data_IF_810294210976
#
_entry.id   IF_810294210976
#
_cell.length_a   1.000
_cell.length_b   1.000
_cell.length_c   1.000
_cell.angle_alpha   90.00
_cell.angle_beta   90.00
_cell.angle_gamma   90.00
#
_symmetry.space_group_name_H-M   'P 1'
#
loop_
_entity.id
_entity.type
_entity.pdbx_description
1 polymer ?
#
# COMPACT_ATOMS: atom_id res chain seq x y z
N UNK A 1 -47.21 -18.95 -5.23
CA UNK A 1 -46.00 -18.75 -6.43
C UNK A 1 -45.32 -18.05 -5.36
N UNK A 2 -44.79 -17.50 -4.50
CA UNK A 2 -43.91 -16.87 -3.61
C UNK A 2 -42.69 -16.06 -4.45
N UNK A 3 -43.05 -14.93 -4.71
CA UNK A 3 -41.70 -13.97 -5.37
C UNK A 3 -40.72 -13.49 -4.35
N UNK A 4 -39.19 -13.94 -4.00
CA UNK A 4 -38.49 -14.28 -3.22
C UNK A 4 -37.83 -12.50 -3.62
N UNK A 5 -38.32 -11.96 -2.70
CA UNK A 5 -37.22 -10.14 -2.81
C UNK A 5 -36.04 -10.72 -2.73
N UNK A 6 -35.19 -10.06 -3.69
CA UNK A 6 -33.78 -9.87 -3.53
C UNK A 6 -33.61 -8.67 -2.95
N UNK A 7 -33.06 -8.84 -1.93
CA UNK A 7 -32.33 -7.44 -1.11
C UNK A 7 -31.41 -7.00 -1.66
N UNK A 8 -30.80 -6.21 -2.23
CA UNK A 8 -29.84 -5.52 -2.32
C UNK A 8 -29.00 -5.33 -1.49
N UNK A 9 -27.84 -5.92 -1.30
CA UNK A 9 -26.90 -5.37 -0.36
C UNK A 9 -26.28 -4.04 -0.58
N UNK A 10 -26.95 -3.13 0.03
CA UNK A 10 -26.17 -1.43 -0.52
C UNK A 10 -24.44 -1.47 0.06
N UNK A 11 -23.38 -1.54 -0.38
CA UNK A 11 -22.49 -1.21 -0.04
C UNK A 11 -22.59 0.43 0.79
N UNK A 12 -22.07 0.38 1.96
CA UNK A 12 -21.67 1.97 2.15
C UNK A 12 -21.17 2.39 1.76
N UNK A 13 -22.31 3.67 1.21
CA UNK A 13 -21.63 5.03 0.12
C UNK A 13 -20.85 6.06 0.94
N UNK A 14 -20.34 5.69 2.28
CA UNK A 14 -19.81 6.32 3.21
C UNK A 14 -17.99 6.67 2.80
N UNK A 15 -17.90 5.89 2.22
CA UNK A 15 -16.64 5.89 1.87
C UNK A 15 -16.13 6.45 0.23
N UNK A 16 -16.95 6.80 -0.59
CA UNK A 16 -17.11 7.13 -1.51
C UNK A 16 -16.88 8.61 -1.50
N UNK A 17 -17.20 9.20 -0.39
CA UNK A 17 -17.71 10.68 -0.28
C UNK A 17 -16.14 11.15 0.38
N UNK A 18 -14.96 10.34 0.75
CA UNK A 18 -14.08 11.23 1.29
C UNK A 18 -13.08 12.30 0.72
N UNK A 19 -12.80 13.55 0.35
CA UNK A 19 -12.07 14.03 -0.08
C UNK A 19 -10.52 13.72 0.41
N UNK A 20 -10.08 13.50 -0.70
CA UNK A 20 -8.50 12.84 -0.74
C UNK A 20 -7.82 14.51 -0.12
N UNK A 21 -6.92 14.13 0.86
CA UNK A 21 -6.40 15.26 1.01
C UNK A 21 -5.40 15.86 -0.29
N UNK A 22 -5.64 17.09 -0.94
CA UNK A 22 -4.08 18.02 -1.32
C UNK A 22 -3.27 18.02 -1.24
N UNK A 23 -2.37 16.70 -0.98
CA UNK A 23 -1.00 16.61 -0.71
C UNK A 23 -0.27 16.68 -1.69
N UNK A 24 0.74 18.06 -1.72
CA UNK A 24 1.53 18.20 -2.60
C UNK A 24 2.80 17.37 -2.88
N UNK A 25 3.62 17.38 -3.87
CA UNK A 25 4.77 16.98 -3.89
C UNK A 25 6.29 17.17 -2.75
N UNK A 26 5.50 18.69 -2.55
CA UNK A 26 6.67 19.13 -1.45
C UNK A 26 6.45 18.56 -0.62
N UNK A 27 5.19 18.41 0.10
CA UNK A 27 4.90 17.84 1.05
C UNK A 27 5.38 16.44 1.26
N UNK A 28 5.07 15.82 0.26
CA UNK A 28 5.38 14.16 -0.04
C UNK A 28 7.04 14.03 0.14
N UNK A 29 8.08 15.01 -0.19
CA UNK A 29 9.34 15.49 -0.15
C UNK A 29 9.89 15.45 1.40
N UNK A 30 9.05 16.60 1.98
CA UNK A 30 9.31 16.58 3.02
C UNK A 30 9.11 15.59 4.10
N UNK A 31 7.85 14.99 3.86
CA UNK A 31 7.36 13.75 4.96
C UNK A 31 8.97 12.68 4.73
N UNK A 32 9.01 12.53 3.99
CA UNK A 32 10.40 11.33 3.18
C UNK A 32 11.83 11.96 3.88
N UNK A 33 11.73 13.19 3.47
CA UNK A 33 13.54 13.48 3.90
C UNK A 33 13.12 13.44 5.66
N UNK A 34 12.38 13.81 6.30
CA UNK A 34 12.18 14.30 7.93
C UNK A 34 12.29 12.81 8.65
N UNK A 35 10.88 11.88 8.34
CA UNK A 35 10.97 10.81 8.68
C UNK A 35 11.17 9.41 8.42
N UNK A 36 12.09 9.15 6.83
CA UNK A 36 12.28 8.21 6.52
C UNK A 36 13.72 8.80 6.07
N UNK A 37 14.79 9.92 6.24
CA UNK A 37 15.75 9.79 5.62
C UNK A 37 16.02 9.72 4.54
N UNK A 38 15.01 9.73 3.31
CA UNK A 38 14.92 9.76 1.51
C UNK A 38 14.76 10.58 1.31
N UNK A 39 15.69 11.90 0.42
CA UNK A 39 15.46 12.68 -0.08
C UNK A 39 15.43 12.19 -1.75
N UNK A 40 14.92 12.65 -2.53
CA UNK A 40 14.63 12.25 -4.19
C UNK A 40 13.69 13.27 -4.59
N UNK A 41 13.59 12.52 -5.93
CA UNK A 41 12.77 13.00 -7.02
C UNK A 41 10.74 12.91 -6.89
N UNK A 42 10.28 13.57 -6.96
CA UNK A 42 8.75 13.14 -6.61
C UNK A 42 7.77 13.27 -7.78
N UNK A 43 7.25 12.34 -7.63
CA UNK A 43 6.23 11.77 -8.76
C UNK A 43 4.86 11.51 -8.32
N UNK A 44 3.89 11.90 -8.89
CA UNK A 44 2.22 11.26 -8.48
C UNK A 44 2.03 10.04 -8.49
N UNK A 45 1.95 8.92 -8.35
CA UNK A 45 0.90 7.41 -8.70
C UNK A 45 -0.11 7.55 -8.52
N UNK A 46 -1.04 7.15 -9.09
CA UNK A 46 -2.60 7.16 -9.19
C UNK A 46 -2.97 5.98 -7.67
N UNK A 47 -4.05 6.37 -7.29
CA UNK A 47 -4.57 5.71 -6.03
C UNK A 47 -6.01 5.56 -6.04
N UNK A 48 -6.67 4.69 -5.32
CA UNK A 48 -8.14 4.46 -5.16
C UNK A 48 -8.36 5.86 -4.45
N UNK A 49 -8.07 5.16 -3.01
CA UNK A 49 -8.19 5.31 -1.43
C UNK A 49 -6.83 6.51 -0.91
N UNK A 50 -5.69 6.18 -1.60
CA UNK A 50 -4.55 6.53 -0.56
C UNK A 50 -3.99 7.65 -1.77
N UNK A 51 -3.34 8.28 -1.15
CA UNK A 51 -2.67 8.91 -1.51
C UNK A 51 -1.55 8.34 -2.21
N UNK A 52 -0.62 8.15 -3.42
CA UNK A 52 0.37 7.86 -3.16
C UNK A 52 1.64 8.52 -4.16
N UNK A 53 2.65 8.71 -3.88
CA UNK A 53 4.10 8.78 -4.29
C UNK A 53 4.97 7.76 -4.58
N UNK A 54 5.66 8.27 -5.83
CA UNK A 54 6.93 7.34 -6.39
C UNK A 54 7.95 8.69 -5.63
N UNK A 55 9.24 7.72 -5.37
CA UNK A 55 10.18 8.59 -4.76
C UNK A 55 11.64 8.13 -5.23
N UNK A 56 12.41 8.50 -6.14
CA UNK A 56 13.71 8.17 -6.75
C UNK A 56 14.59 8.90 -5.71
N UNK A 57 15.72 8.29 -5.26
CA UNK A 57 16.77 8.80 -4.61
C UNK A 57 17.83 9.10 -5.64
N UNK A 58 18.89 10.14 -4.87
CA UNK A 58 20.05 9.98 -5.97
C UNK A 58 20.60 8.87 -6.32
N UNK A 59 20.47 7.46 -5.61
CA UNK A 59 21.08 6.38 -5.86
C UNK A 59 20.69 5.59 -7.02
N UNK A 60 19.21 6.09 -7.82
CA UNK A 60 18.60 5.58 -8.34
C UNK A 60 17.43 3.99 -7.64
N UNK A 61 17.27 4.55 -5.96
CA UNK A 61 16.44 3.39 -5.48
C UNK A 61 14.93 3.84 -5.44
N UNK A 62 14.10 2.94 -5.58
CA UNK A 62 12.57 3.54 -5.82
C UNK A 62 11.58 3.50 -4.89
N UNK A 63 10.76 3.96 -4.40
CA UNK A 63 9.91 4.13 -3.03
C UNK A 63 8.60 4.28 -4.01
N UNK A 64 7.78 3.72 -2.79
CA UNK A 64 6.36 4.70 -2.87
C UNK A 64 5.55 5.05 -1.40
N UNK A 65 5.78 6.10 -1.20
CA UNK A 65 5.12 6.83 0.14
C UNK A 65 3.78 6.68 -0.61
N UNK A 66 2.91 6.28 0.92
CA UNK A 66 1.51 6.03 0.66
C UNK A 66 1.41 6.69 1.77
N UNK A 67 0.14 8.03 1.49
CA UNK A 67 -0.49 8.34 2.16
C UNK A 67 -2.01 7.86 2.80
N UNK A 68 -2.52 7.47 4.01
CA UNK A 68 -3.68 6.89 4.06
C UNK A 68 -4.70 7.74 3.95
N UNK A 69 -5.78 7.71 3.94
CA UNK A 69 -7.21 8.02 3.91
C UNK A 69 -7.24 8.40 5.17
N UNK A 70 -7.64 9.83 5.60
CA UNK A 70 -8.30 10.14 7.21
C UNK A 70 -9.24 9.48 7.76
N UNK A 71 -9.55 8.75 6.80
CA UNK A 71 -11.08 7.82 7.19
C UNK A 71 -10.86 6.24 7.49
N UNK A 72 -9.40 5.92 6.88
CA UNK A 72 -8.97 5.06 7.26
C UNK A 72 -8.44 4.55 8.52
N UNK A 73 -9.41 3.32 8.84
CA UNK A 73 -8.94 3.03 10.10
C UNK A 73 -7.48 2.35 10.28
N UNK A 74 -6.80 3.26 11.68
CA UNK A 74 -5.19 2.75 11.71
C UNK A 74 -5.24 1.32 11.87
N UNK A 75 -6.17 0.59 12.42
CA UNK A 75 -5.93 -0.89 12.39
C UNK A 75 -6.00 -1.60 11.20
N UNK A 76 -6.46 -0.91 10.38
CA UNK A 76 -6.39 -1.60 8.98
C UNK A 76 -4.76 -1.26 8.19
N UNK A 77 -4.39 0.11 7.97
CA UNK A 77 -2.88 0.19 8.31
C UNK A 77 -1.89 -0.67 8.84
N UNK A 78 -2.30 -0.62 10.27
CA UNK A 78 -1.38 -1.62 10.76
C UNK A 78 -1.01 -3.04 10.41
N UNK A 79 -2.75 -3.69 10.03
CA UNK A 79 -3.26 -4.87 10.08
C UNK A 79 -2.00 -4.80 8.39
N UNK A 80 -2.07 -4.51 7.52
CA UNK A 80 -1.56 -4.37 6.26
C UNK A 80 0.27 -4.44 6.32
N UNK A 81 0.53 -3.44 7.29
CA UNK A 81 1.79 -3.48 7.59
C UNK A 81 2.47 -4.31 8.10
N UNK A 82 1.42 -5.49 9.11
CA UNK A 82 1.68 -6.39 9.98
C UNK A 82 2.15 -7.36 8.59
N UNK A 83 1.29 -7.54 7.78
CA UNK A 83 1.27 -8.70 7.00
C UNK A 83 2.53 -8.50 5.91
N UNK A 84 3.09 -7.13 5.28
CA UNK A 84 4.04 -6.92 4.69
C UNK A 84 5.38 -7.49 5.54
N UNK A 85 5.66 -7.39 6.79
CA UNK A 85 6.51 -7.81 7.58
C UNK A 85 6.85 -8.69 7.32
N UNK A 86 5.12 -9.87 7.99
CA UNK A 86 5.61 -11.45 8.07
C UNK A 86 5.97 -11.91 6.57
N UNK A 87 4.96 -11.18 5.58
CA UNK A 87 5.81 -11.78 4.20
C UNK A 87 7.06 -11.63 4.11
N UNK A 88 8.06 -10.58 4.64
CA UNK A 88 9.75 -9.77 4.66
C UNK A 88 10.16 -11.24 5.17
N UNK A 89 10.07 -11.88 6.77
CA UNK A 89 10.31 -12.93 7.58
C UNK A 89 10.01 -14.25 6.95
N UNK A 90 9.06 -14.67 5.88
CA UNK A 90 8.66 -15.91 5.86
C UNK A 90 8.94 -16.50 4.64
N UNK A 91 8.87 -14.96 3.63
CA UNK A 91 8.47 -15.44 2.46
C UNK A 91 10.04 -14.04 1.65
N UNK A 92 11.17 -14.46 1.85
CA UNK A 92 12.03 -13.13 1.79
C UNK A 92 12.34 -12.94 0.18
N UNK A 93 12.16 -14.03 -0.98
CA UNK A 93 12.24 -14.43 -2.22
C UNK A 93 10.89 -13.73 -2.82
N UNK A 94 9.78 -14.01 -2.42
CA UNK A 94 8.44 -13.28 -2.78
C UNK A 94 8.89 -11.80 -3.14
N UNK A 95 8.21 -11.47 -4.56
CA UNK A 95 8.45 -10.19 -4.91
C UNK A 95 7.23 -9.33 -4.60
N UNK A 96 7.11 -9.13 -2.90
CA UNK A 96 6.41 -8.08 -2.33
C UNK A 96 7.24 -6.72 -2.12
N UNK A 97 6.29 -5.75 -1.98
CA UNK A 97 6.80 -4.25 -1.42
C UNK A 97 7.25 -4.85 -0.10
N UNK A 98 8.53 -4.20 0.55
CA UNK A 98 9.22 -4.00 1.90
C UNK A 98 8.96 -2.77 2.78
N UNK A 99 9.04 -2.75 3.77
CA UNK A 99 7.95 -1.67 4.36
C UNK A 99 9.64 -0.80 4.69
N UNK A 100 9.93 0.32 4.85
CA UNK A 100 10.62 1.20 5.40
C UNK A 100 10.86 1.56 6.47
N UNK A 101 11.41 1.03 7.65
CA UNK A 101 11.36 1.90 8.62
C UNK A 101 11.82 3.49 8.42
N UNK A 102 10.81 4.38 9.47
CA UNK A 102 11.41 5.43 10.04
C UNK A 102 12.77 5.58 10.72
N UNK A 103 13.25 6.74 10.85
CA UNK A 103 14.74 7.04 11.04
C UNK A 103 14.45 6.55 12.71
N UNK A 104 13.67 6.67 13.39
CA UNK A 104 13.26 6.85 14.74
C UNK A 104 12.83 4.87 15.04
N UNK A 105 13.05 4.22 13.57
CA UNK A 105 12.51 2.65 14.00
C UNK A 105 11.22 2.15 13.34
N UNK A 106 10.16 3.32 13.86
CA UNK A 106 8.84 2.78 13.26
C UNK A 106 8.25 2.45 12.13
N UNK A 107 7.43 1.85 11.67
CA UNK A 107 6.77 1.35 10.98
C UNK A 107 5.66 2.14 9.66
N UNK A 108 5.82 3.58 10.18
CA UNK A 108 4.97 4.12 9.81
C UNK A 108 5.10 5.26 10.79
N UNK A 109 4.76 6.55 10.33
CA UNK A 109 4.33 8.08 10.78
C UNK A 109 2.59 8.33 10.79
N UNK A 110 2.65 9.22 11.96
CA UNK A 110 0.88 9.66 12.09
C UNK A 110 1.85 11.32 11.14
N UNK A 111 0.97 11.57 10.58
CA UNK A 111 1.32 13.17 9.98
C UNK A 111 0.51 13.64 9.69
N UNK A 112 0.27 15.28 10.07
CA UNK A 112 -0.96 16.19 10.06
C UNK A 112 -0.70 17.05 9.09
N UNK A 113 -1.64 16.77 8.38
CA UNK A 113 -1.79 17.58 7.14
C UNK A 113 -3.56 18.24 6.82
N UNK A 114 -3.10 19.75 6.66
CA UNK A 114 -4.51 20.47 6.20
C UNK A 114 -5.83 19.95 7.52
N UNK A 115 -5.15 19.84 8.33
CA UNK A 115 -6.32 19.86 9.89
C UNK A 115 -7.14 18.27 10.24
N UNK A 116 -5.96 17.03 9.04
CA UNK A 116 -6.46 15.98 9.50
C UNK A 116 -4.85 15.30 9.74
N UNK A 117 -5.44 14.20 10.40
CA UNK A 117 -4.15 13.36 11.19
C UNK A 117 -4.50 11.95 9.82
N UNK A 118 -3.12 11.45 8.92
CA UNK A 118 -2.61 10.42 7.96
C UNK A 118 -1.56 9.54 8.41
N UNK A 119 -1.80 8.43 8.38
CA UNK A 119 -0.68 7.66 8.51
C UNK A 119 0.18 7.60 7.28
N UNK A 120 1.25 7.94 7.38
CA UNK A 120 2.41 7.83 6.05
C UNK A 120 3.29 6.43 6.22
N UNK A 121 3.42 6.00 5.43
CA UNK A 121 4.21 4.96 5.02
C UNK A 121 5.18 4.73 3.75
N UNK A 122 6.33 4.39 4.17
CA UNK A 122 7.16 4.23 2.93
C UNK A 122 7.59 2.68 2.65
N UNK A 123 7.22 2.42 1.58
CA UNK A 123 7.22 0.75 1.05
C UNK A 123 8.20 0.78 -0.38
N UNK A 124 9.66 0.09 -0.51
CA UNK A 124 10.20 -0.37 -1.99
C UNK A 124 8.52 -0.47 -2.99
N UNK A 125 9.61 -0.01 -3.95
CA UNK A 125 8.89 0.19 -5.29
C UNK A 125 9.08 -1.14 -6.18
N UNK A 126 8.25 -1.85 -6.47
CA UNK A 126 8.05 -2.97 -7.20
C UNK A 126 8.46 -2.62 -9.19
N UNK A 127 9.49 -3.22 -9.29
CA UNK A 127 9.57 -2.68 -10.68
C UNK A 127 8.41 -3.84 -11.85
N UNK A 128 8.24 -3.80 -12.84
CA UNK A 128 7.30 -4.01 -13.70
C UNK A 128 6.37 -3.72 -14.31
N UNK A 129 5.46 -3.79 -15.01
CA UNK A 129 4.51 -3.35 -16.15
C UNK A 129 3.05 -3.99 -15.43
N UNK A 130 2.24 -3.10 -15.30
CA UNK A 130 0.91 -3.10 -15.00
C UNK A 130 0.50 -4.00 -15.95
N UNK A 131 -0.52 -5.14 -15.12
CA UNK A 131 -1.25 -5.67 -15.78
C UNK A 131 -1.71 -5.76 -17.15
N UNK A 132 -2.75 -4.44 -17.16
CA UNK A 132 -3.89 -4.10 -18.49
C UNK A 132 -2.83 -3.68 -19.24
N UNK A 133 -1.19 -3.04 -19.46
CA UNK A 133 -0.51 -2.83 -20.12
C UNK A 133 0.61 -3.60 -20.70
N UNK A 134 0.61 -4.80 -19.78
CA UNK A 134 0.94 -6.15 -20.40
C UNK A 134 0.41 -6.72 -21.63
N UNK A 135 1.28 -7.43 -22.48
CA UNK A 135 0.93 -7.65 -23.40
C UNK A 135 0.34 -9.37 -22.85
N UNK A 136 -0.63 -10.11 -23.71
CA UNK A 136 -1.51 -11.35 -23.30
C UNK A 136 -0.49 -12.87 -23.52
N UNK A 137 -0.13 -13.25 -22.78
CA UNK A 137 0.51 -14.52 -23.36
C UNK A 137 -0.37 -15.58 -22.34
N UNK A 138 -0.12 -17.08 -23.01
CA UNK A 138 -1.14 -18.34 -22.49
C UNK A 138 -0.83 -17.93 -21.05
N UNK A 139 0.55 -18.05 -20.31
CA UNK A 139 1.28 -18.91 -19.46
C UNK A 139 0.54 -17.31 -18.22
N UNK A 140 0.08 -16.38 -18.38
CA UNK A 140 0.15 -15.43 -17.57
C UNK A 140 -0.81 -15.99 -16.65
N UNK A 141 -2.40 -16.10 -16.77
CA UNK A 141 -2.61 -16.83 -15.77
C UNK A 141 -2.05 -17.76 -14.86
N UNK A 142 -1.60 -18.92 -15.57
CA UNK A 142 -1.07 -19.57 -14.14
C UNK A 142 0.36 -19.37 -13.40
N UNK A 143 0.73 -17.81 -14.36
CA UNK A 143 2.20 -17.32 -13.60
C UNK A 143 1.41 -16.53 -12.23
N UNK A 144 0.43 -15.56 -12.57
CA UNK A 144 -0.61 -15.40 -11.53
C UNK A 144 -0.91 -15.85 -10.68
N UNK A 145 -1.70 -17.19 -10.46
CA UNK A 145 -2.41 -17.94 -9.82
C UNK A 145 -0.97 -19.06 -9.00
N UNK A 146 0.08 -18.95 -9.64
CA UNK A 146 1.22 -19.89 -8.60
C UNK A 146 1.69 -18.61 -7.80
N UNK A 147 1.86 -17.21 -8.35
CA UNK A 147 1.96 -16.24 -7.66
C UNK A 147 0.95 -16.06 -6.34
N UNK A 148 -0.24 -15.48 -6.35
CA UNK A 148 -1.13 -15.68 -5.19
C UNK A 148 -0.93 -16.74 -4.34
N UNK A 149 -1.20 -17.67 -5.12
CA UNK A 149 -0.48 -19.30 -4.36
C UNK A 149 0.46 -19.19 -3.40
N UNK A 150 1.83 -18.37 -3.76
CA UNK A 150 2.94 -17.93 -2.83
C UNK A 150 2.41 -16.96 -2.20
N UNK A 151 1.84 -16.11 -2.12
CA UNK A 151 1.39 -15.31 -0.93
C UNK A 151 0.79 -15.59 0.29
N UNK A 152 -0.09 -16.68 -0.56
CA UNK A 152 -1.48 -17.47 0.61
C UNK A 152 -0.31 -18.01 1.61
N UNK A 153 0.37 -18.73 0.54
CA UNK A 153 1.68 -20.30 1.72
C UNK A 153 2.41 -18.64 2.70
N UNK A 154 2.83 -17.89 2.08
CA UNK A 154 3.59 -16.88 2.80
C UNK A 154 3.15 -16.35 4.31
N UNK A 155 1.44 -16.09 4.19
CA UNK A 155 0.70 -15.53 4.84
C UNK A 155 0.76 -16.37 6.04
N UNK A 156 0.16 -17.55 5.52
CA UNK A 156 -0.83 -19.34 6.69
C UNK A 156 0.13 -19.41 7.74
N UNK A 157 1.19 -19.12 7.61
CA UNK A 157 2.22 -19.32 8.84
C UNK A 157 1.83 -18.26 9.81
N UNK A 158 1.03 -16.94 9.83
CA UNK A 158 0.75 -15.65 10.86
C UNK A 158 -0.19 -15.90 12.02
N UNK A 159 -0.95 -17.24 11.88
CA UNK A 159 -2.55 -17.30 12.56
C UNK A 159 -2.48 -18.85 12.80
N UNK A 160 -1.24 -19.40 13.09
CA UNK A 160 -0.65 -20.97 13.59
C UNK A 160 -0.05 -20.91 15.37
N UNK A 161 -0.36 -19.64 15.70
CA UNK A 161 0.32 -19.69 17.44
C UNK A 161 -0.16 -18.95 17.96
N UNK A 162 -1.35 -19.32 18.83
CA UNK A 162 -2.42 -18.68 19.70
C UNK A 162 -2.71 -19.46 20.76
#
# INVERSE_FOLDING_TARGET
MMLASRQSVAMPSALLGTILPRVTKKDAHAICQKHFGVAGTVKNLTGEKDINFLIEDAGGARYVLKISNSAEKPEVVDFQTQALLHLERNAPRLPAPRVIRTTDGADHVLVHLKHQNHIARLLTYLEGKPLHLAGRSSGQPFALGAFLASIDLGLCNSFGEG
#
